data_IF_476036480219
#
_entry.id   IF_476036480219
#
_cell.length_a   1.000
_cell.length_b   1.000
_cell.length_c   1.000
_cell.angle_alpha   90.00
_cell.angle_beta   90.00
_cell.angle_gamma   90.00
#
_symmetry.space_group_name_H-M   'P 1'
#
loop_
_entity.id
_entity.type
_entity.pdbx_description
1 polymer ?
#
# COMPACT_ATOMS: atom_id res chain seq x y z
N UNK A 1 5.22 -14.09 18.36
CA UNK A 1 5.06 -13.17 17.25
C UNK A 1 5.49 -11.83 18.20
N UNK A 2 6.13 -10.88 17.69
CA UNK A 2 6.62 -9.35 17.70
C UNK A 2 5.46 -8.51 17.04
N UNK A 3 5.44 -7.61 17.68
CA UNK A 3 5.02 -6.32 16.35
C UNK A 3 5.06 -5.36 16.74
N UNK A 4 5.98 -4.62 15.77
CA UNK A 4 6.36 -3.18 15.29
C UNK A 4 5.63 -2.45 15.01
N UNK A 5 4.87 -1.37 15.43
CA UNK A 5 4.41 -0.79 15.05
C UNK A 5 4.92 0.78 15.02
N UNK A 6 5.44 1.17 13.68
CA UNK A 6 6.17 2.60 13.76
C UNK A 6 7.15 2.36 12.34
N UNK A 7 7.22 4.10 11.72
CA UNK A 7 7.57 4.12 10.99
C UNK A 7 8.81 3.56 9.78
N UNK A 8 9.15 3.73 8.78
CA UNK A 8 10.49 3.17 8.22
C UNK A 8 11.56 2.83 8.98
N UNK A 9 12.08 4.08 9.65
CA UNK A 9 13.24 4.22 10.45
C UNK A 9 13.67 3.87 11.54
N UNK A 10 12.32 4.10 12.51
CA UNK A 10 12.22 3.31 13.82
C UNK A 10 12.72 1.56 13.13
N UNK A 11 11.15 1.32 12.42
CA UNK A 11 11.35 -0.12 12.06
C UNK A 11 12.83 -0.80 11.79
N UNK A 12 13.12 -0.26 10.27
CA UNK A 12 14.68 -0.74 10.42
C UNK A 12 15.25 -0.92 11.46
N UNK A 13 15.76 -0.05 12.26
CA UNK A 13 16.46 -0.10 13.87
C UNK A 13 16.45 -1.28 14.81
N UNK A 14 14.81 -1.11 14.65
CA UNK A 14 14.14 -2.71 15.69
C UNK A 14 14.73 -3.76 14.94
N UNK A 15 13.93 -3.82 13.85
CA UNK A 15 14.34 -5.51 13.57
C UNK A 15 15.47 -5.87 13.51
N UNK A 16 16.55 -5.02 13.27
CA UNK A 16 18.14 -5.10 13.52
C UNK A 16 18.65 -5.24 14.82
N UNK A 17 17.90 -4.65 16.07
CA UNK A 17 18.04 -4.72 17.02
C UNK A 17 17.93 -6.55 17.43
N UNK A 18 16.53 -6.59 17.20
CA UNK A 18 15.94 -8.01 17.27
C UNK A 18 16.59 -9.23 16.58
N UNK A 19 17.45 -8.98 15.66
CA UNK A 19 18.01 -9.98 14.92
C UNK A 19 19.27 -9.95 15.65
N UNK A 20 20.22 -9.12 16.24
CA UNK A 20 20.82 -8.95 16.44
C UNK A 20 20.96 -9.66 18.05
N UNK A 21 20.13 -9.79 19.03
CA UNK A 21 19.57 -10.38 19.88
C UNK A 21 18.61 -11.89 19.80
N UNK A 22 19.10 -12.02 18.41
CA UNK A 22 18.71 -13.11 18.50
C UNK A 22 16.87 -13.67 18.42
N UNK A 23 16.36 -13.15 18.09
CA UNK A 23 14.96 -13.63 17.75
C UNK A 23 14.38 -14.17 16.97
N UNK A 24 13.47 -15.32 17.51
CA UNK A 24 13.25 -16.88 16.56
C UNK A 24 11.91 -16.70 16.18
N UNK A 25 11.26 -15.79 16.53
CA UNK A 25 9.68 -15.57 16.53
C UNK A 25 9.28 -14.58 15.53
N UNK A 26 8.26 -14.81 14.67
CA UNK A 26 7.90 -13.75 13.29
C UNK A 26 7.37 -12.67 13.87
N UNK A 27 7.49 -11.48 13.29
CA UNK A 27 7.59 -9.94 13.28
C UNK A 27 6.40 -9.57 12.47
N UNK A 28 5.40 -8.72 13.09
CA UNK A 28 4.70 -8.44 12.02
C UNK A 28 4.71 -6.58 11.94
N UNK A 29 4.54 -5.87 10.78
CA UNK A 29 4.56 -4.20 11.12
C UNK A 29 3.40 -3.99 10.05
N UNK A 30 3.19 -2.96 10.22
CA UNK A 30 2.00 -2.13 9.10
C UNK A 30 2.48 -1.53 8.30
N UNK A 31 1.13 -1.67 6.68
CA UNK A 31 1.73 -1.12 5.36
C UNK A 31 2.50 -0.23 5.06
N UNK A 32 2.90 0.95 5.78
CA UNK A 32 3.96 1.68 5.90
C UNK A 32 5.21 1.15 5.85
N UNK A 33 5.17 -0.16 6.13
CA UNK A 33 6.79 -0.60 5.94
C UNK A 33 6.83 -1.80 4.80
N UNK A 34 5.79 -1.77 4.23
CA UNK A 34 5.82 -2.62 3.01
C UNK A 34 6.41 -2.44 1.67
N UNK A 35 7.63 -1.75 1.78
CA UNK A 35 8.34 -1.23 0.68
C UNK A 35 10.23 -1.51 1.18
N UNK A 36 10.42 -2.05 -0.09
CA UNK A 36 12.00 -2.62 -0.05
C UNK A 36 12.92 -1.46 0.81
N UNK A 37 12.50 -0.42 1.10
CA UNK A 37 13.48 0.67 1.74
C UNK A 37 13.44 0.69 3.41
N UNK A 38 12.59 -0.54 3.52
CA UNK A 38 11.68 0.17 5.11
C UNK A 38 13.02 -1.18 6.20
N UNK A 39 13.88 -2.04 4.96
CA UNK A 39 14.53 -3.12 6.00
C UNK A 39 15.93 -2.41 5.01
N UNK A 40 17.01 -3.53 5.26
CA UNK A 40 18.44 -3.62 5.61
C UNK A 40 18.62 -4.66 4.35
N UNK A 41 19.00 -4.70 3.28
CA UNK A 41 19.30 -6.31 1.89
C UNK A 41 20.18 -6.77 3.02
N UNK A 42 21.25 -6.50 3.49
CA UNK A 42 22.70 -6.84 3.65
C UNK A 42 22.58 -7.97 4.62
N UNK A 43 21.28 -8.19 5.53
CA UNK A 43 20.66 -8.45 6.43
C UNK A 43 20.15 -9.27 6.68
N UNK A 44 20.63 -10.88 6.79
CA UNK A 44 19.74 -12.20 6.58
C UNK A 44 19.50 -12.53 8.22
N UNK A 45 17.76 -11.61 8.13
CA UNK A 45 16.88 -11.97 9.21
C UNK A 45 16.47 -13.53 9.55
N UNK A 46 17.00 -13.83 11.07
CA UNK A 46 16.67 -14.72 11.59
C UNK A 46 15.15 -15.25 11.65
N UNK A 47 14.37 -14.20 11.10
CA UNK A 47 12.85 -14.71 11.44
C UNK A 47 11.86 -13.66 10.23
N UNK A 48 10.73 -14.71 9.88
CA UNK A 48 9.83 -14.54 9.08
C UNK A 48 9.19 -12.59 9.37
N UNK A 49 9.40 -11.70 8.40
CA UNK A 49 8.87 -10.55 8.65
C UNK A 49 7.29 -10.41 7.38
N UNK A 50 6.50 -9.97 8.40
CA UNK A 50 4.96 -9.51 7.95
C UNK A 50 4.64 -8.69 7.95
N UNK A 51 4.31 -7.65 7.02
CA UNK A 51 3.46 -6.43 6.68
C UNK A 51 2.16 -6.64 5.73
N UNK A 52 1.23 -5.77 6.21
CA UNK A 52 -0.42 -5.74 5.54
C UNK A 52 -0.08 -5.16 4.36
N UNK A 53 -0.96 -5.14 3.38
CA UNK A 53 -1.15 -4.13 2.21
C UNK A 53 -2.62 -4.17 1.48
N UNK A 54 -2.45 -2.58 1.33
CA UNK A 54 -4.28 -2.22 0.76
C UNK A 54 -4.40 -2.11 -0.72
N UNK A 55 -2.96 -2.53 -0.97
CA UNK A 55 -3.07 -2.08 -3.32
C UNK A 55 -2.64 -3.75 -3.16
N UNK A 56 -3.75 -4.28 -4.11
CA UNK A 56 -3.14 -5.38 -4.87
C UNK A 56 -2.97 -4.97 -6.23
N UNK A 57 -1.71 -4.99 -6.44
CA UNK A 57 -0.90 -4.87 -7.54
C UNK A 57 -0.66 -5.87 -8.68
N UNK A 58 -0.68 -7.45 -7.76
CA UNK A 58 -0.55 -8.64 -8.41
C UNK A 58 -2.18 -9.23 -9.14
N UNK A 59 -1.83 -9.38 -10.24
CA UNK A 59 -2.63 -9.87 -11.18
C UNK A 59 -2.04 -11.17 -11.85
N UNK A 60 -2.20 -12.19 -11.48
CA UNK A 60 -1.34 -13.82 -11.39
C UNK A 60 -2.02 -14.12 -13.25
N UNK A 61 -3.33 -13.63 -13.60
CA UNK A 61 -3.58 -13.56 -14.66
C UNK A 61 -3.00 -13.10 -15.95
N UNK A 62 -2.40 -11.93 -15.64
CA UNK A 62 -1.87 -11.14 -16.72
C UNK A 62 -0.21 -11.43 -16.82
N UNK A 63 0.59 -11.64 -18.09
CA UNK A 63 1.90 -12.03 -18.35
C UNK A 63 2.77 -10.99 -17.73
N UNK A 64 2.85 -9.79 -17.20
CA UNK A 64 3.64 -9.11 -16.21
C UNK A 64 3.69 -10.14 -14.96
N UNK A 65 2.39 -10.20 -14.49
CA UNK A 65 2.04 -10.75 -13.01
C UNK A 65 1.90 -9.58 -12.19
N UNK A 66 1.44 -8.28 -12.94
CA UNK A 66 1.05 -7.35 -12.16
C UNK A 66 -0.48 -6.85 -12.50
N UNK A 67 -0.87 -6.21 -11.96
CA UNK A 67 -2.53 -5.56 -12.31
C UNK A 67 -2.22 -4.29 -13.78
N UNK A 68 -3.43 -4.24 -14.74
CA UNK A 68 -3.67 -2.96 -15.00
C UNK A 68 -3.15 -1.77 -15.04
N UNK A 69 -4.03 -1.66 -13.79
CA UNK A 69 -3.29 -0.07 -12.88
C UNK A 69 -2.30 0.10 -12.32
N UNK A 70 -1.18 -0.88 -11.98
CA UNK A 70 -0.05 -0.64 -11.62
C UNK A 70 0.69 -0.55 -13.19
N UNK A 71 0.54 -1.19 -14.17
CA UNK A 71 1.39 -0.70 -15.19
C UNK A 71 1.23 0.52 -15.84
N UNK A 72 -0.48 1.25 -15.47
CA UNK A 72 -0.52 2.51 -16.25
C UNK A 72 -0.02 3.35 -14.96
N UNK A 73 0.08 2.88 -14.07
CA UNK A 73 1.04 4.13 -13.09
C UNK A 73 2.44 3.69 -13.54
N UNK A 74 3.01 2.85 -13.29
CA UNK A 74 4.38 2.68 -13.98
C UNK A 74 5.22 3.09 -14.98
N UNK A 75 3.54 3.31 -16.00
CA UNK A 75 3.80 3.88 -17.43
C UNK A 75 4.16 5.78 -17.15
N UNK A 76 2.70 5.52 -16.06
CA UNK A 76 2.75 7.55 -16.25
C UNK A 76 4.10 7.58 -15.19
N UNK A 77 4.85 7.09 -14.18
CA UNK A 77 6.05 7.50 -13.96
C UNK A 77 7.10 7.50 -14.69
N UNK A 78 7.23 6.38 -15.50
CA UNK A 78 8.25 6.68 -16.64
C UNK A 78 8.15 7.69 -17.36
N UNK A 79 7.22 8.19 -18.02
CA UNK A 79 6.66 9.78 -18.96
C UNK A 79 7.01 10.39 -18.00
N UNK A 80 6.94 10.56 -16.80
CA UNK A 80 7.06 11.98 -15.99
C UNK A 80 9.06 11.88 -15.93
N UNK A 81 10.05 10.92 -16.28
CA UNK A 81 10.93 10.50 -15.52
C UNK A 81 11.46 10.67 -14.29
N UNK A 82 10.46 9.76 -13.79
CA UNK A 82 10.45 9.56 -12.66
C UNK A 82 10.58 7.97 -11.99
N UNK A 83 11.15 6.89 -13.58
CA UNK A 83 11.32 5.49 -13.54
C UNK A 83 11.91 4.62 -12.39
N UNK A 84 12.93 5.57 -11.65
CA UNK A 84 13.46 4.52 -10.34
C UNK A 84 12.11 4.77 -9.03
N UNK A 85 10.83 5.30 -8.95
CA UNK A 85 9.63 5.29 -8.37
C UNK A 85 8.49 4.44 -8.91
N UNK A 86 8.58 3.70 -10.08
CA UNK A 86 7.96 3.05 -10.83
C UNK A 86 7.42 1.19 -9.72
N UNK A 87 8.51 1.46 -8.95
CA UNK A 87 7.69 0.37 -7.96
C UNK A 87 8.11 0.76 -6.30
N UNK A 88 7.55 2.22 -6.30
CA UNK A 88 7.85 1.97 -4.82
C UNK A 88 6.43 2.58 -3.92
N UNK A 89 5.96 2.22 -3.04
CA UNK A 89 4.83 1.90 -2.63
C UNK A 89 4.54 3.35 -2.01
N UNK A 90 5.32 4.11 -1.45
CA UNK A 90 4.82 5.85 -1.30
C UNK A 90 4.49 6.57 -2.66
N UNK A 91 5.21 6.24 -3.93
CA UNK A 91 5.21 6.75 -5.22
C UNK A 91 3.78 6.94 -5.21
N UNK A 92 3.21 5.03 -5.29
CA UNK A 92 1.78 4.68 -5.15
C UNK A 92 0.92 5.46 -4.55
N UNK A 93 0.81 5.27 -3.76
CA UNK A 93 0.16 6.06 -2.77
C UNK A 93 0.03 7.49 -3.19
N UNK A 94 0.93 8.60 -3.35
CA UNK A 94 1.28 9.63 -3.99
C UNK A 94 0.46 9.69 -5.17
N UNK A 95 0.46 8.96 -5.55
CA UNK A 95 -0.26 8.87 -7.30
C UNK A 95 -1.42 8.79 -7.30
N UNK A 96 -2.32 7.73 -6.19
CA UNK A 96 -3.90 7.41 -5.50
C UNK A 96 -4.23 8.54 -5.38
N UNK A 97 -3.37 9.38 -3.87
CA UNK A 97 -3.99 10.68 -3.64
C UNK A 97 -4.25 11.60 -4.57
N UNK A 98 -3.30 11.99 -5.31
CA UNK A 98 -3.44 12.93 -6.83
C UNK A 98 -4.86 12.55 -7.19
N UNK A 99 -4.91 11.30 -8.18
CA UNK A 99 -6.00 10.68 -9.00
C UNK A 99 -7.80 11.22 -7.75
N UNK A 100 -7.77 10.92 -6.53
CA UNK A 100 -8.34 10.77 -5.27
C UNK A 100 -8.87 12.74 -5.64
N UNK A 101 -7.96 13.57 -5.24
CA UNK A 101 -7.99 14.44 -5.36
C UNK A 101 -8.66 15.21 -6.96
N UNK A 102 -8.20 14.68 -7.85
CA UNK A 102 -8.67 14.99 -9.33
C UNK A 102 -10.19 14.53 -9.03
N UNK A 103 -10.42 13.57 -9.01
CA UNK A 103 -12.06 12.90 -8.97
C UNK A 103 -12.98 13.84 -8.17
N UNK A 104 -12.20 14.62 -7.15
CA UNK A 104 -13.23 15.38 -6.12
C UNK A 104 -13.25 16.64 -7.72
N UNK A 105 -12.38 17.14 -7.66
CA UNK A 105 -12.89 17.84 -9.10
C UNK A 105 -13.35 17.72 -10.09
N UNK A 106 -13.60 16.55 -10.96
CA UNK A 106 -14.67 15.96 -11.70
C UNK A 106 -15.76 16.11 -11.41
N UNK A 107 -15.87 15.89 -10.28
CA UNK A 107 -17.64 15.69 -9.52
C UNK A 107 -17.73 17.09 -8.69
N UNK A 108 -17.24 18.20 -8.93
CA UNK A 108 -17.48 19.42 -8.71
C UNK A 108 -18.30 20.26 -10.38
N UNK A 109 -17.62 19.38 -11.66
CA UNK A 109 -17.79 19.86 -12.76
C UNK A 109 -17.61 21.21 -13.04
N UNK A 110 -18.99 22.09 -13.65
CA UNK A 110 -19.24 23.54 -14.04
C UNK A 110 -19.16 24.22 -12.62
N UNK A 111 -19.67 23.36 -11.68
CA UNK A 111 -20.14 24.37 -10.21
C UNK A 111 -18.60 25.26 -10.41
N UNK A 112 -19.11 26.56 -9.25
CA UNK A 112 -18.23 27.11 -8.52
C UNK A 112 -17.23 26.02 -7.39
N UNK A 113 -15.88 26.03 -7.92
CA UNK A 113 -15.10 25.15 -6.81
C UNK A 113 -14.81 26.47 -5.74
N UNK A 114 -15.32 25.72 -4.48
CA UNK A 114 -14.79 25.78 -3.62
C UNK A 114 -15.29 24.96 -2.55
N UNK A 115 -13.93 24.85 -0.89
CA UNK A 115 -14.03 24.14 0.03
C UNK A 115 -15.45 23.44 0.18
N UNK A 116 -16.97 24.04 0.01
CA UNK A 116 -18.19 23.43 0.62
C UNK A 116 -18.70 22.86 -0.99
N UNK A 117 -18.18 23.26 -2.25
CA UNK A 117 -18.64 22.45 -3.42
C UNK A 117 -18.06 21.00 -3.24
N UNK A 118 -16.61 21.09 -3.39
CA UNK A 118 -15.82 19.77 -3.47
C UNK A 118 -16.06 18.49 -2.33
N UNK A 119 -16.19 19.55 -1.11
CA UNK A 119 -16.86 18.12 0.22
C UNK A 119 -17.84 17.65 -0.45
N UNK A 120 -19.05 18.29 -0.76
CA UNK A 120 -20.31 18.04 -1.52
C UNK A 120 -19.83 17.06 -2.46
N UNK A 121 -19.71 17.09 -3.42
CA UNK A 121 -18.57 16.63 -4.69
C UNK A 121 -18.20 15.14 -4.12
N UNK A 122 -17.29 15.29 -2.88
CA UNK A 122 -16.67 13.93 -2.50
C UNK A 122 -17.26 12.89 -2.08
N UNK A 123 -18.50 13.48 -1.40
CA UNK A 123 -19.21 12.89 0.00
C UNK A 123 -20.76 12.44 -1.07
N UNK A 124 -20.44 12.69 -1.95
CA UNK A 124 -22.16 12.56 -3.02
C UNK A 124 -22.03 10.67 -3.68
N UNK A 125 -21.06 10.10 -3.53
CA UNK A 125 -20.70 8.50 -3.73
C UNK A 125 -19.32 7.96 -2.86
N UNK A 126 -19.24 6.86 -2.99
CA UNK A 126 -17.66 6.50 -2.69
C UNK A 126 -16.66 6.02 -4.17
N UNK A 127 -15.33 6.46 -4.01
CA UNK A 127 -14.37 6.81 -5.43
C UNK A 127 -13.52 4.85 -5.19
N UNK A 128 -13.78 4.78 -6.59
CA UNK A 128 -12.51 3.50 -6.57
C UNK A 128 -11.14 3.29 -6.79
N UNK A 129 -10.75 3.55 -6.15
CA UNK A 129 -8.74 3.51 -6.28
C UNK A 129 -8.36 2.57 -6.67
N UNK A 130 -7.78 3.15 -7.94
CA UNK A 130 -6.66 1.97 -8.87
C UNK A 130 -5.96 1.34 -7.69
N UNK A 131 -5.86 -0.50 -8.10
CA UNK A 131 -4.90 -1.39 -7.10
C UNK A 131 -5.71 -1.23 -6.19
N UNK A 132 -6.51 -1.18 -5.57
CA UNK A 132 -6.92 -0.84 -4.06
C UNK A 132 -8.57 -1.61 -3.92
N UNK A 133 -9.22 -0.59 -3.26
CA UNK A 133 -10.59 -0.84 -3.03
C UNK A 133 -11.48 0.56 -2.96
N UNK A 134 -12.32 0.60 -2.52
CA UNK A 134 -13.14 1.98 -2.26
C UNK A 134 -12.43 2.47 -1.27
N UNK A 135 -12.40 3.96 -1.55
CA UNK A 135 -12.85 4.98 -0.18
C UNK A 135 -13.78 6.20 0.05
N UNK A 136 -14.50 6.10 1.09
CA UNK A 136 -15.64 6.44 1.59
C UNK A 136 -16.02 7.92 2.05
N UNK A 137 -16.17 8.74 1.52
CA UNK A 137 -16.49 9.97 2.13
C UNK A 137 -17.75 10.48 2.62
N UNK A 138 -19.10 8.96 2.23
CA UNK A 138 -20.21 9.69 2.39
C UNK A 138 -20.73 10.08 3.61
N UNK A 139 -21.88 10.65 3.23
CA UNK A 139 -22.22 11.25 4.96
C UNK A 139 -21.08 11.74 5.94
N UNK A 140 -19.92 11.94 5.58
CA UNK A 140 -18.99 12.72 6.37
C UNK A 140 -17.94 12.13 6.81
N UNK A 141 -17.97 10.31 6.10
CA UNK A 141 -17.04 9.51 6.22
C UNK A 141 -15.66 9.80 6.17
N UNK A 142 -15.00 9.47 5.98
CA UNK A 142 -13.44 9.61 6.09
C UNK A 142 -12.91 8.34 6.45
N UNK A 143 -13.29 6.97 5.60
CA UNK A 143 -13.05 5.90 5.55
C UNK A 143 -12.19 5.92 4.27
N UNK A 144 -10.77 5.13 4.69
CA UNK A 144 -9.95 4.31 3.52
C UNK A 144 -10.25 2.85 3.02
N UNK A 145 -9.48 2.51 2.37
CA UNK A 145 -9.52 1.20 2.21
C UNK A 145 -9.79 0.17 3.00
N UNK A 146 -10.50 -0.53 3.72
CA UNK A 146 -10.56 -1.58 4.45
C UNK A 146 -10.48 -3.04 4.63
N UNK A 147 -10.19 -3.30 3.60
CA UNK A 147 -9.38 -4.76 2.94
C UNK A 147 -7.81 -4.46 2.93
N UNK A 148 -7.02 -5.92 3.09
CA UNK A 148 -5.76 -5.97 3.06
C UNK A 148 -5.43 -7.00 2.26
N UNK A 149 -3.95 -7.12 2.23
CA UNK A 149 -3.70 -8.58 1.53
C UNK A 149 -2.23 -8.50 3.33
N UNK A 150 -1.67 -9.85 3.09
CA UNK A 150 -0.53 -10.03 3.89
C UNK A 150 0.51 -9.98 3.00
N UNK A 151 1.39 -9.70 3.54
CA UNK A 151 2.72 -10.20 2.72
C UNK A 151 3.78 -10.64 3.90
N UNK A 152 4.27 -11.12 2.96
CA UNK A 152 6.00 -11.47 3.69
C UNK A 152 7.52 -11.22 3.04
N UNK A 153 8.04 -10.87 3.92
CA UNK A 153 9.35 -10.41 3.54
C UNK A 153 9.95 -11.19 2.77
N UNK A 154 10.42 -11.02 1.36
CA UNK A 154 11.43 -12.06 0.54
C UNK A 154 12.71 -11.27 0.39
N UNK A 155 13.87 -11.75 0.81
CA UNK A 155 15.13 -11.66 0.14
C UNK A 155 16.17 -12.58 -0.45
N UNK A 156 15.44 -13.38 -1.14
CA UNK A 156 15.82 -14.29 -1.87
C UNK A 156 16.67 -14.05 -3.59
N UNK A 157 16.18 -12.69 -3.98
CA UNK A 157 16.79 -11.86 -5.33
C UNK A 157 17.74 -10.86 -4.95
N UNK A 158 18.34 -10.68 -3.61
CA UNK A 158 19.46 -10.02 -3.18
C UNK A 158 18.87 -8.16 -3.14
N UNK A 159 17.26 -8.13 -3.48
CA UNK A 159 16.84 -7.28 -3.37
C UNK A 159 15.33 -7.49 -2.74
N UNK A 160 15.07 -6.33 -1.04
CA UNK A 160 13.70 -7.01 -0.78
C UNK A 160 12.95 -6.73 -1.41
N UNK A 161 11.84 -7.54 -1.60
CA UNK A 161 10.15 -7.35 -1.80
C UNK A 161 9.43 -8.06 -0.91
N UNK A 162 8.23 -7.48 -0.94
CA UNK A 162 7.19 -8.27 -0.19
C UNK A 162 5.99 -8.67 -1.11
N UNK A 163 5.96 -10.24 -0.79
CA UNK A 163 5.55 -10.90 -1.89
C UNK A 163 3.78 -11.41 -0.81
N UNK A 164 3.16 -11.59 -1.72
CA UNK A 164 1.60 -11.82 -1.10
C UNK A 164 1.26 -13.24 -0.81
N UNK A 165 1.46 -13.26 1.04
CA UNK A 165 0.74 -14.51 0.88
C UNK A 165 -0.33 -15.10 1.40
N UNK A 166 -1.53 -13.81 1.20
CA UNK A 166 -3.06 -14.11 1.60
C UNK A 166 -3.22 -13.01 0.96
N UNK A 167 -4.33 -13.02 -0.32
CA UNK A 167 -5.14 -12.14 -0.76
C UNK A 167 -6.08 -10.92 0.05
N UNK A 168 -6.42 -9.61 -0.36
CA UNK A 168 -6.94 -8.96 0.31
C UNK A 168 -8.59 -9.19 0.46
N UNK A 169 -8.71 -9.15 1.74
CA UNK A 169 -9.43 -9.51 2.77
C UNK A 169 -9.96 -8.64 3.77
N UNK A 170 -11.35 -8.29 4.27
CA UNK A 170 -11.83 -7.49 5.16
C UNK A 170 -11.72 -8.06 6.21
N UNK A 171 -11.80 -7.22 7.37
CA UNK A 171 -12.12 -8.22 8.84
C UNK A 171 -13.10 -9.28 9.16
N UNK A 172 -14.18 -8.77 8.55
CA UNK A 172 -15.44 -9.67 8.20
C UNK A 172 -15.12 -11.11 7.82
N UNK A 173 -14.34 -11.28 6.44
CA UNK A 173 -13.73 -12.04 6.07
C UNK A 173 -12.99 -13.44 6.77
N UNK A 174 -11.93 -12.58 6.94
CA UNK A 174 -10.75 -12.88 8.30
C UNK A 174 -11.60 -13.89 9.77
N UNK A 175 -12.33 -12.66 10.09
CA UNK A 175 -13.05 -13.36 11.53
C UNK A 175 -14.18 -14.59 11.14
N UNK A 176 -14.67 -14.81 10.17
CA UNK A 176 -15.49 -16.23 9.45
C UNK A 176 -14.51 -17.22 9.25
N UNK A 177 -13.49 -17.19 9.51
CA UNK A 177 -12.30 -18.36 9.38
C UNK A 177 -12.06 -18.99 10.53
#
# INVERSE_FOLDING_TARGET
AVIVASNQLPFKAAVASLDSNGLDVPVFTSYVNADATSVDPLVDYGFNMYANAWLDIIDATTTSGFSADFDDFAAAMVAADYAAYAANAYAMAGYIAAGVFVEGLNRVGTEELTWESYIKAMESAPIDVPMGGLVDFTGGKRWGIASMSLLQLDLTSGTPAWAKVRDIETITDIQAK
#
